data_IF_735450876033
#
_entry.id   IF_735450876033
#
_cell.length_a   1.000
_cell.length_b   1.000
_cell.length_c   1.000
_cell.angle_alpha   90.00
_cell.angle_beta   90.00
_cell.angle_gamma   90.00
#
_symmetry.space_group_name_H-M   'P 1'
#
loop_
_entity.id
_entity.type
_entity.pdbx_description
1 polymer ?
#
# COMPACT_ATOMS: atom_id res chain seq x y z
N UNK A 1 4.47 33.61 57.45
CA UNK A 1 3.91 32.33 56.94
C UNK A 1 3.62 31.63 55.42
N UNK A 2 4.15 30.50 54.98
CA UNK A 2 4.22 30.13 53.83
C UNK A 2 3.08 29.69 53.63
N UNK A 3 2.14 30.28 52.32
CA UNK A 3 0.92 28.92 52.09
C UNK A 3 1.46 27.85 51.23
N UNK A 4 1.25 27.20 51.21
CA UNK A 4 2.00 25.92 50.53
C UNK A 4 0.29 25.61 49.25
N UNK A 5 0.83 26.13 48.11
CA UNK A 5 -0.05 25.96 46.88
C UNK A 5 0.14 24.23 46.44
N UNK A 6 -1.12 23.66 46.64
CA UNK A 6 -1.45 22.21 46.35
C UNK A 6 -1.71 22.21 45.00
N UNK A 7 -1.08 21.50 44.77
CA UNK A 7 -1.17 20.98 42.87
C UNK A 7 -1.79 19.90 42.74
N UNK A 8 -3.03 20.22 42.23
CA UNK A 8 -4.34 19.59 41.91
C UNK A 8 -3.71 18.81 40.36
N UNK A 9 -3.47 17.61 40.66
CA UNK A 9 -2.76 16.34 39.60
C UNK A 9 -4.59 15.62 38.93
N UNK A 10 -4.84 16.14 38.42
CA UNK A 10 -5.80 15.95 37.52
C UNK A 10 -5.41 14.97 36.84
N UNK A 11 -5.75 13.44 37.10
CA UNK A 11 -6.13 12.24 36.66
C UNK A 11 -7.20 11.80 36.13
N UNK A 12 -6.76 12.47 34.56
CA UNK A 12 -7.71 12.17 33.28
C UNK A 12 -7.70 10.84 32.94
N UNK A 13 -9.24 9.85 33.08
CA UNK A 13 -9.20 8.74 32.52
C UNK A 13 -8.89 8.80 31.04
N UNK A 14 -8.06 7.45 30.88
CA UNK A 14 -7.47 7.40 29.74
C UNK A 14 -8.91 6.41 29.29
N UNK A 15 -9.83 6.70 28.70
CA UNK A 15 -11.20 5.76 28.39
C UNK A 15 -10.10 5.02 26.70
N UNK A 16 -9.47 3.68 27.11
CA UNK A 16 -9.55 2.96 26.23
C UNK A 16 -10.99 2.52 25.61
N UNK A 17 -11.21 3.01 24.65
CA UNK A 17 -12.56 2.66 23.74
C UNK A 17 -11.75 1.29 23.35
N UNK A 18 -12.06 0.61 23.69
CA UNK A 18 -11.76 -0.94 23.31
C UNK A 18 -12.31 -1.23 21.94
N UNK A 19 -12.74 -0.65 20.92
CA UNK A 19 -13.37 -1.50 19.40
C UNK A 19 -12.18 -1.82 18.62
N UNK A 20 -12.03 -3.20 19.56
CA UNK A 20 -11.52 -3.98 18.16
C UNK A 20 -12.05 -5.22 17.95
N UNK A 21 -12.66 -4.86 16.72
CA UNK A 21 -13.27 -5.79 15.71
C UNK A 21 -11.96 -6.43 15.55
N UNK A 22 -11.63 -7.57 16.01
CA UNK A 22 -10.55 -8.77 15.67
C UNK A 22 -11.55 -9.92 14.87
N UNK A 23 -11.51 -9.65 13.37
CA UNK A 23 -12.24 -10.72 13.10
C UNK A 23 -11.49 -11.90 13.11
N UNK A 24 -11.80 -12.99 13.67
CA UNK A 24 -11.92 -14.36 13.73
C UNK A 24 -10.94 -14.72 12.23
N UNK A 25 -9.53 -15.05 12.21
CA UNK A 25 -9.24 -15.76 10.83
C UNK A 25 -9.16 -17.17 11.01
N UNK A 26 -9.68 -17.42 9.93
CA UNK A 26 -10.42 -18.77 9.30
C UNK A 26 -9.72 -19.80 8.21
N UNK A 27 -9.74 -21.58 8.75
CA UNK A 27 -9.04 -21.96 8.02
C UNK A 27 -7.71 -21.85 7.81
N UNK A 28 -7.14 -21.85 9.13
CA UNK A 28 -5.40 -21.57 8.93
C UNK A 28 -4.55 -22.61 9.00
N UNK A 29 -5.44 -23.89 8.95
CA UNK A 29 -4.25 -25.31 8.68
C UNK A 29 -4.15 -25.67 6.85
N UNK A 30 -4.39 -24.59 6.13
CA UNK A 30 -3.59 -24.77 4.94
C UNK A 30 -2.77 -24.99 4.47
N UNK A 31 -1.82 -26.15 3.16
CA UNK A 31 -0.31 -25.96 3.40
C UNK A 31 0.18 -25.03 2.67
N UNK A 32 -0.21 -23.54 2.81
CA UNK A 32 0.37 -22.42 2.60
C UNK A 32 0.87 -21.87 3.98
N UNK A 33 0.60 -22.36 5.36
CA UNK A 33 0.98 -21.81 5.95
C UNK A 33 0.08 -20.92 6.90
N UNK A 34 -0.90 -20.27 6.29
CA UNK A 34 -1.92 -18.98 5.88
C UNK A 34 -3.13 -19.03 6.04
N UNK A 35 -3.78 -18.55 6.65
CA UNK A 35 -5.32 -18.09 7.11
C UNK A 35 -6.22 -17.75 5.76
N UNK A 36 -7.51 -18.29 6.02
CA UNK A 36 -8.10 -17.72 4.28
C UNK A 36 -8.21 -16.60 3.90
N UNK A 37 -8.07 -15.70 4.94
CA UNK A 37 -8.55 -14.15 5.11
C UNK A 37 -6.85 -13.68 4.45
N UNK A 38 -5.73 -13.94 4.36
CA UNK A 38 -4.40 -13.98 4.00
C UNK A 38 -4.50 -14.35 2.87
N UNK A 39 -4.88 -15.56 2.70
CA UNK A 39 -4.88 -16.65 0.96
C UNK A 39 -5.33 -15.45 0.23
N UNK A 40 -6.96 -15.26 0.60
CA UNK A 40 -7.86 -14.53 -0.35
C UNK A 40 -7.30 -13.50 -1.06
N UNK A 41 -6.46 -12.72 0.08
CA UNK A 41 -5.94 -11.24 -0.01
C UNK A 41 -5.11 -11.25 -0.99
N UNK A 42 -3.73 -12.30 -0.84
CA UNK A 42 -2.76 -12.48 -1.79
C UNK A 42 -3.30 -12.85 -3.01
N UNK A 43 -4.12 -13.73 -3.28
CA UNK A 43 -4.94 -13.98 -4.42
C UNK A 43 -5.04 -12.69 -5.05
N UNK A 44 -5.71 -11.90 -4.23
CA UNK A 44 -5.90 -10.10 -4.97
C UNK A 44 -5.73 -9.40 -5.43
N UNK A 45 -4.28 -9.69 -4.66
CA UNK A 45 -3.19 -7.90 -4.62
C UNK A 45 -1.54 -8.59 -5.11
N UNK A 46 -1.44 -10.03 -5.23
CA UNK A 46 0.00 -10.16 -5.59
C UNK A 46 0.90 -9.46 -7.24
N UNK A 47 -0.50 -9.22 -7.90
CA UNK A 47 -0.29 -8.52 -9.03
C UNK A 47 0.11 -7.00 -8.71
N UNK A 48 -0.68 -6.71 -8.17
CA UNK A 48 -0.63 -5.12 -7.80
C UNK A 48 0.55 -4.75 -6.85
N UNK A 49 1.21 -5.46 -5.87
CA UNK A 49 2.29 -5.83 -5.11
C UNK A 49 3.69 -5.81 -6.19
N UNK A 50 3.84 -6.87 -7.16
CA UNK A 50 5.17 -6.57 -8.01
C UNK A 50 4.89 -5.36 -9.37
N UNK A 51 3.69 -4.75 -9.30
CA UNK A 51 3.40 -3.52 -10.41
C UNK A 51 4.36 -2.38 -9.33
N UNK A 52 3.99 -2.16 -7.98
CA UNK A 52 4.35 -1.73 -7.27
C UNK A 52 5.73 -1.88 -6.87
N UNK A 53 6.66 -2.87 -6.71
CA UNK A 53 7.82 -2.61 -6.92
C UNK A 53 8.74 -2.30 -8.15
N UNK A 54 7.95 -2.75 -9.44
CA UNK A 54 7.99 -2.59 -10.84
C UNK A 54 8.70 -0.97 -11.41
N UNK A 55 7.82 -0.31 -10.45
CA UNK A 55 7.11 1.67 -11.05
C UNK A 55 8.41 2.01 -10.21
N UNK A 56 9.55 1.36 -9.94
CA UNK A 56 10.68 2.36 -9.08
C UNK A 56 11.85 1.80 -10.16
N UNK A 57 11.48 1.51 -11.26
CA UNK A 57 12.24 1.36 -12.35
C UNK A 57 13.51 0.87 -12.44
N UNK A 58 14.47 -0.21 -11.09
CA UNK A 58 15.30 -0.99 -10.56
C UNK A 58 15.82 -1.72 -11.46
N UNK A 59 17.19 -2.72 -11.78
CA UNK A 59 17.37 -3.65 -12.75
C UNK A 59 16.46 -4.58 -12.54
N UNK A 60 15.94 -5.19 -11.47
CA UNK A 60 14.92 -6.26 -11.16
C UNK A 60 13.88 -5.55 -11.42
N UNK A 61 12.90 -6.55 -12.54
CA UNK A 61 11.21 -6.03 -12.90
C UNK A 61 11.19 -7.37 -12.93
N UNK A 62 9.73 -7.63 -12.43
CA UNK A 62 8.89 -8.29 -11.96
C UNK A 62 8.12 -8.78 -13.91
N UNK A 63 7.86 -10.08 -14.72
CA UNK A 63 7.39 -9.59 -15.92
C UNK A 63 6.18 -10.16 -15.54
N UNK A 64 5.42 -8.70 -16.05
CA UNK A 64 3.95 -8.78 -16.12
C UNK A 64 2.93 -8.54 -17.44
N UNK A 65 4.02 -8.87 -18.69
CA UNK A 65 3.41 -7.93 -19.56
C UNK A 65 2.01 -9.23 -20.22
N UNK A 66 2.18 -10.81 -19.41
CA UNK A 66 0.69 -11.52 -19.49
C UNK A 66 -0.41 -10.00 -18.95
N UNK A 67 -0.33 -9.85 -18.03
CA UNK A 67 -1.86 -9.41 -17.71
C UNK A 67 -1.45 -7.70 -17.54
N UNK A 68 -0.69 -7.11 -17.90
CA UNK A 68 -0.88 -5.69 -17.81
C UNK A 68 -0.02 -4.83 -19.14
N UNK A 69 -1.03 -4.01 -19.98
CA UNK A 69 -0.58 -3.37 -20.44
C UNK A 69 -0.17 -1.68 -20.15
N UNK A 70 0.88 -1.64 -20.22
CA UNK A 70 1.71 -0.21 -20.16
C UNK A 70 0.71 0.56 -20.36
N UNK A 71 0.60 2.08 -20.24
CA UNK A 71 -0.56 2.83 -21.16
C UNK A 71 0.22 4.04 -21.29
N UNK A 72 1.11 4.83 -20.15
CA UNK A 72 1.29 6.02 -20.34
C UNK A 72 2.35 6.20 -18.46
N UNK A 73 3.52 7.19 -18.42
CA UNK A 73 4.16 7.42 -17.66
C UNK A 73 4.42 8.85 -17.33
N UNK A 74 3.95 9.15 -15.87
CA UNK A 74 4.48 10.29 -15.61
C UNK A 74 4.78 10.71 -14.36
N UNK A 75 5.95 11.71 -14.85
CA UNK A 75 7.00 12.25 -14.00
C UNK A 75 7.23 13.43 -13.56
N UNK A 76 7.05 14.05 -12.52
CA UNK A 76 7.72 15.41 -11.97
C UNK A 76 8.61 15.29 -10.87
N UNK A 77 10.25 15.58 -11.64
CA UNK A 77 11.61 15.78 -11.34
C UNK A 77 11.78 16.62 -9.98
N UNK A 78 10.86 17.84 -10.21
CA UNK A 78 10.74 18.81 -9.13
C UNK A 78 10.47 18.28 -7.73
N UNK A 79 9.62 17.29 -7.75
CA UNK A 79 8.83 16.82 -6.45
C UNK A 79 8.84 15.66 -6.46
N UNK A 80 9.76 15.06 -6.94
CA UNK A 80 10.68 13.42 -7.14
C UNK A 80 9.50 12.35 -6.89
N UNK A 81 8.32 12.96 -7.97
CA UNK A 81 7.05 12.47 -8.16
C UNK A 81 7.62 11.47 -9.86
N UNK A 82 7.12 9.87 -9.28
CA UNK A 82 6.81 9.06 -10.72
C UNK A 82 5.35 8.16 -10.63
N UNK A 83 4.94 8.09 -11.47
CA UNK A 83 3.60 7.30 -11.38
C UNK A 83 3.47 6.62 -12.84
N UNK A 84 3.28 5.28 -12.90
CA UNK A 84 2.67 4.81 -14.67
C UNK A 84 1.17 4.17 -14.19
N UNK A 85 0.70 4.45 -15.64
CA UNK A 85 -0.58 3.84 -15.99
C UNK A 85 -0.87 2.72 -16.64
N UNK A 86 -1.05 2.22 -15.98
CA UNK A 86 -1.02 0.39 -16.75
C UNK A 86 -2.88 0.38 -16.86
N UNK A 87 -3.03 -0.75 -18.22
CA UNK A 87 -4.45 -1.27 -18.46
C UNK A 87 -4.53 -3.14 -18.15
N UNK A 88 -5.27 -3.46 -17.49
CA UNK A 88 -5.22 -5.33 -16.94
C UNK A 88 -5.83 -5.58 -18.51
N UNK A 89 -5.18 -6.21 -19.02
CA UNK A 89 -5.38 -7.10 -20.55
C UNK A 89 -6.89 -8.09 -19.88
N UNK A 90 -6.93 -8.34 -18.84
CA UNK A 90 -7.98 -9.69 -19.08
C UNK A 90 -9.90 -8.96 -18.31
N UNK A 91 -9.80 -7.83 -17.56
CA UNK A 91 -10.70 -7.15 -17.39
C UNK A 91 -11.11 -5.90 -17.45
N UNK A 92 -10.18 -5.16 -18.03
CA UNK A 92 -9.71 -3.71 -18.79
C UNK A 92 -9.40 -2.87 -17.79
N UNK A 93 -9.66 -2.93 -16.59
CA UNK A 93 -9.44 -1.91 -15.57
C UNK A 93 -8.23 -1.02 -15.86
N UNK A 94 -8.56 0.08 -15.24
CA UNK A 94 -7.30 0.82 -15.34
C UNK A 94 -6.43 0.56 -14.06
N UNK A 95 -4.88 0.77 -14.18
CA UNK A 95 -4.21 0.65 -12.49
C UNK A 95 -3.42 1.59 -12.52
N UNK A 96 -3.39 2.73 -11.57
CA UNK A 96 -2.50 3.47 -11.02
C UNK A 96 -1.33 3.44 -10.44
N UNK A 97 -0.29 3.24 -10.62
CA UNK A 97 0.52 2.63 -9.80
C UNK A 97 1.58 3.83 -9.87
N UNK A 98 2.15 3.99 -8.12
CA UNK A 98 2.72 5.38 -8.06
C UNK A 98 4.05 5.23 -6.87
N UNK A 99 5.15 5.57 -7.39
CA UNK A 99 5.86 5.07 -6.88
C UNK A 99 6.45 5.90 -5.66
N UNK A 100 6.89 4.93 -4.35
CA UNK A 100 7.46 6.09 -3.32
C UNK A 100 8.74 6.70 -3.37
N UNK A 101 9.11 6.45 -2.16
CA UNK A 101 10.65 7.52 -2.26
C UNK A 101 11.85 6.15 -1.96
N UNK A 102 13.14 6.47 -2.67
CA UNK A 102 14.19 5.66 -3.05
C UNK A 102 14.91 5.53 -1.89
N UNK A 103 14.59 6.10 -1.05
CA UNK A 103 15.44 6.43 0.22
C UNK A 103 14.32 7.27 1.72
N UNK A 104 14.46 6.13 2.58
CA UNK A 104 14.08 6.83 3.86
C UNK A 104 14.79 7.83 4.47
N UNK A 105 15.82 7.95 3.90
CA UNK A 105 17.30 9.38 4.06
C UNK A 105 16.60 10.35 3.64
N UNK A 106 15.94 10.08 2.36
CA UNK A 106 15.23 11.27 1.52
C UNK A 106 13.68 11.82 2.24
N UNK A 107 13.26 11.00 3.38
CA UNK A 107 12.06 11.45 3.72
C UNK A 107 11.70 12.96 4.24
N UNK A 108 12.81 13.93 4.22
CA UNK A 108 12.82 14.87 4.69
C UNK A 108 12.53 15.90 3.18
N UNK A 109 12.68 15.53 2.64
CA UNK A 109 12.51 16.34 0.92
C UNK A 109 11.27 15.74 0.09
N UNK A 110 10.78 14.45 0.20
CA UNK A 110 9.46 14.16 0.27
C UNK A 110 8.53 14.51 0.65
N UNK A 111 7.37 14.01 0.48
CA UNK A 111 5.89 14.72 0.87
C UNK A 111 5.99 14.65 2.51
N UNK A 112 6.27 15.50 2.85
CA UNK A 112 6.27 15.64 4.62
C UNK A 112 4.54 15.67 5.16
N UNK A 113 4.27 15.41 5.90
CA UNK A 113 2.75 15.56 6.69
C UNK A 113 2.35 16.94 6.09
N UNK A 114 3.28 18.21 6.34
CA UNK A 114 2.98 19.47 6.33
C UNK A 114 2.84 19.91 4.56
N UNK A 115 3.25 19.55 4.10
CA UNK A 115 3.49 20.23 2.37
C UNK A 115 3.30 18.13 1.25
N UNK A 116 2.00 18.27 1.35
CA UNK A 116 2.19 16.91 0.43
C UNK A 116 1.69 17.63 -0.72
N UNK A 117 2.47 17.93 -1.36
CA UNK A 117 2.71 18.35 -2.60
C UNK A 117 2.62 17.05 -3.96
N UNK A 118 3.07 15.52 -3.36
CA UNK A 118 2.95 14.47 -4.59
C UNK A 118 1.53 14.23 -4.07
N UNK A 119 0.76 14.12 -3.29
CA UNK A 119 -0.30 13.81 -2.83
C UNK A 119 -1.58 14.69 -3.61
N UNK A 120 -1.07 16.26 -3.64
CA UNK A 120 -2.02 17.06 -4.89
C UNK A 120 -1.51 16.80 -6.20
N UNK A 121 0.20 16.55 -7.01
CA UNK A 121 -0.04 16.26 -8.14
C UNK A 121 -0.69 14.69 -8.80
N UNK A 122 -0.68 13.84 -7.53
CA UNK A 122 -1.24 12.88 -7.49
C UNK A 122 -2.64 12.75 -8.22
N UNK A 123 -3.63 13.53 -7.25
CA UNK A 123 -4.66 13.58 -7.74
C UNK A 123 -4.76 14.38 -9.26
N UNK A 124 -4.20 15.27 -9.38
CA UNK A 124 -4.52 15.75 -10.42
C UNK A 124 -3.83 15.27 -11.57
N UNK A 125 -3.12 14.09 -11.88
CA UNK A 125 -2.98 13.34 -12.84
C UNK A 125 -3.78 12.49 -12.84
N UNK A 126 -4.08 11.98 -11.84
CA UNK A 126 -5.42 10.91 -11.59
C UNK A 126 -6.84 11.23 -12.45
N UNK A 127 -7.18 12.84 -12.52
CA UNK A 127 -8.31 13.27 -12.86
C UNK A 127 -8.33 13.53 -14.29
N UNK A 128 -6.76 14.18 -14.63
CA UNK A 128 -6.62 14.23 -16.39
C UNK A 128 -6.67 12.75 -16.59
N UNK A 129 -6.09 11.95 -16.00
CA UNK A 129 -5.87 10.64 -17.12
C UNK A 129 -7.35 9.56 -16.58
N UNK A 130 -8.46 10.29 -15.64
CA UNK A 130 -9.90 9.67 -15.70
C UNK A 130 -10.40 10.41 -17.32
N UNK A 131 -10.39 11.68 -17.34
CA UNK A 131 -11.11 12.77 -18.55
C UNK A 131 -10.13 11.82 -19.88
N UNK A 132 -8.72 11.87 -19.90
CA UNK A 132 -8.33 11.60 -20.87
C UNK A 132 -8.35 9.91 -21.93
N UNK A 133 -8.21 9.09 -20.64
CA UNK A 133 -8.59 7.84 -21.07
C UNK A 133 -10.63 7.20 -20.68
N UNK A 134 -11.03 8.06 -20.09
CA UNK A 134 -12.56 7.99 -19.66
C UNK A 134 -12.84 6.67 -19.36
N UNK A 135 -12.22 6.61 -18.17
CA UNK A 135 -12.29 5.30 -17.04
C UNK A 135 -13.41 5.54 -16.02
N UNK A 136 -14.01 4.99 -15.78
CA UNK A 136 -15.15 5.07 -14.45
C UNK A 136 -14.79 4.49 -13.32
N UNK A 137 -13.87 3.32 -13.16
CA UNK A 137 -13.14 2.67 -12.14
C UNK A 137 -11.64 2.57 -12.42
N UNK A 138 -11.00 2.78 -11.42
CA UNK A 138 -10.07 2.37 -10.77
C UNK A 138 -9.00 1.81 -10.16
N UNK A 139 -7.94 1.07 -10.55
CA UNK A 139 -7.02 0.63 -9.02
C UNK A 139 -5.57 1.42 -9.00
N UNK A 140 -5.64 2.06 -7.48
CA UNK A 140 -4.41 2.56 -7.02
C UNK A 140 -4.01 1.75 -6.40
N UNK A 141 -2.41 2.11 -6.62
CA UNK A 141 -1.89 1.33 -5.89
C UNK A 141 -0.18 1.67 -5.76
N UNK A 142 0.17 1.10 -4.84
CA UNK A 142 2.11 1.83 -4.44
C UNK A 142 2.62 1.49 -3.36
N UNK A 143 3.86 1.49 -2.86
CA UNK A 143 4.53 1.34 -1.56
C UNK A 143 5.44 2.49 -1.09
N UNK A 144 5.27 2.05 0.35
CA UNK A 144 5.74 3.37 0.93
C UNK A 144 5.27 4.28 0.84
N UNK A 145 5.82 5.83 0.42
CA UNK A 145 5.47 6.63 0.31
C UNK A 145 3.95 7.06 -1.17
N UNK A 146 4.54 5.97 -2.20
CA UNK A 146 3.49 5.35 -2.94
C UNK A 146 2.11 5.19 -3.09
N UNK A 147 1.87 4.02 -1.81
CA UNK A 147 0.87 4.05 -1.06
C UNK A 147 0.57 4.63 -0.18
N UNK A 148 1.11 5.91 -0.14
CA UNK A 148 0.34 6.83 0.82
C UNK A 148 -0.34 7.75 -0.48
N UNK A 149 -0.12 8.15 -1.63
CA UNK A 149 -0.63 9.05 -2.32
C UNK A 149 -1.45 8.02 -3.31
N UNK A 150 -1.66 6.96 -3.63
CA UNK A 150 -2.86 5.79 -3.69
C UNK A 150 -3.98 6.08 -2.80
N UNK A 151 -3.58 5.65 -1.05
CA UNK A 151 -4.50 5.80 0.15
C UNK A 151 -5.76 7.39 -0.51
N UNK A 152 -4.47 8.61 -0.41
CA UNK A 152 -4.94 9.65 -0.75
C UNK A 152 -6.20 10.16 -1.79
N UNK A 153 -5.99 9.34 -3.10
CA UNK A 153 -6.16 9.21 -4.27
C UNK A 153 -8.02 9.11 -4.07
N UNK A 154 -7.31 7.48 -3.27
CA UNK A 154 -8.96 6.67 -2.65
C UNK A 154 -9.84 7.32 -1.66
N UNK A 155 -9.31 8.20 -0.97
CA UNK A 155 -9.80 8.87 0.08
C UNK A 155 -10.49 10.49 -0.27
N UNK A 156 -10.07 10.90 -1.80
CA UNK A 156 -10.66 12.01 -2.31
C UNK A 156 -11.27 11.95 -4.28
N UNK A 157 -11.31 10.31 -4.34
CA UNK A 157 -12.23 10.13 -5.70
C UNK A 157 -12.88 9.01 -5.57
N UNK A 158 -14.43 8.92 -6.08
CA UNK A 158 -14.65 7.89 -6.02
C UNK A 158 -14.25 6.54 -7.18
N UNK A 159 -14.51 5.73 -6.76
CA UNK A 159 -14.15 4.38 -7.59
C UNK A 159 -12.51 4.19 -7.76
N UNK A 160 -12.24 4.53 -6.82
CA UNK A 160 -10.88 4.33 -6.67
C UNK A 160 -10.10 3.42 -5.81
N UNK A 161 -10.16 1.83 -6.28
CA UNK A 161 -10.30 0.93 -5.14
C UNK A 161 -8.49 0.90 -4.76
N UNK A 162 -8.07 0.59 -3.66
CA UNK A 162 -6.48 0.91 -3.18
C UNK A 162 -6.44 -0.71 -2.92
N UNK A 163 -5.13 -0.66 -3.31
CA UNK A 163 -4.27 -2.11 -2.73
C UNK A 163 -2.99 -1.46 -2.52
N UNK A 164 -2.01 -1.31 -1.20
CA UNK A 164 -1.21 -0.32 -0.96
C UNK A 164 -0.40 -1.61 0.25
N UNK A 165 0.99 -0.92 -0.48
CA UNK A 165 1.99 -2.20 0.42
C UNK A 165 2.91 -1.46 1.50
N UNK A 166 3.34 -1.95 2.85
CA UNK A 166 4.09 -0.79 3.17
C UNK A 166 3.79 0.46 3.46
N UNK A 167 2.55 1.04 3.76
CA UNK A 167 2.37 2.52 3.06
C UNK A 167 2.98 3.32 3.96
N UNK A 168 3.23 4.81 3.32
CA UNK A 168 3.54 5.51 4.64
C UNK A 168 1.98 6.31 5.23
N UNK A 169 2.12 6.40 6.37
CA UNK A 169 0.78 7.16 7.15
C UNK A 169 0.36 8.68 6.28
N UNK A 170 1.12 9.12 5.55
CA UNK A 170 0.82 10.69 4.81
C UNK A 170 -0.06 10.76 3.73
N UNK A 171 -1.10 11.40 4.24
CA UNK A 171 -2.37 11.62 3.14
C UNK A 171 -3.21 12.49 3.79
N UNK A 172 -4.40 12.85 3.48
CA UNK A 172 -5.55 13.52 3.91
C UNK A 172 -7.02 13.17 3.18
N UNK A 173 -8.02 12.58 4.43
CA UNK A 173 -8.93 12.55 3.80
C UNK A 173 -10.00 14.18 3.88
N UNK A 174 -10.64 14.26 2.57
CA UNK A 174 -11.22 15.69 2.58
C UNK A 174 -12.52 15.35 2.65
N UNK A 175 -13.42 13.91 2.20
CA UNK A 175 -14.26 13.54 1.59
C UNK A 175 -15.02 12.23 2.30
N UNK A 176 -16.02 12.07 2.33
CA UNK A 176 -16.64 10.86 3.05
C UNK A 176 -16.99 9.63 2.20
N UNK A 177 -15.97 9.49 1.19
CA UNK A 177 -16.04 8.43 0.16
C UNK A 177 -15.66 7.01 0.66
N UNK A 178 -16.80 6.30 0.02
CA UNK A 178 -16.02 4.97 0.48
C UNK A 178 -16.32 4.16 -0.85
N UNK A 179 -15.04 3.62 -0.92
CA UNK A 179 -13.84 2.71 -1.43
C UNK A 179 -13.25 1.50 -0.74
N UNK A 180 -13.07 0.38 -1.12
CA UNK A 180 -12.34 -0.27 -0.80
C UNK A 180 -11.36 -0.03 -0.62
N UNK A 181 -10.40 -0.05 0.44
CA UNK A 181 -8.90 -0.09 0.43
C UNK A 181 -8.13 -1.58 1.32
N UNK A 182 -7.65 -1.86 0.59
CA UNK A 182 -6.61 -2.93 1.13
C UNK A 182 -5.33 -2.74 1.70
N UNK A 183 -4.67 -2.57 2.83
CA UNK A 183 -3.70 -2.29 3.14
C UNK A 183 -2.60 -3.89 3.97
N UNK A 184 -1.92 -3.63 3.31
CA UNK A 184 -1.00 -4.91 3.63
C UNK A 184 0.58 -4.26 3.95
N UNK A 185 1.21 -5.08 5.44
CA UNK A 185 2.02 -4.26 5.95
C UNK A 185 2.87 -5.68 6.07
N UNK A 186 4.41 -5.56 6.35
CA UNK A 186 5.18 -6.08 6.95
C UNK A 186 5.17 -5.79 8.76
N UNK A 187 5.04 -6.97 9.35
CA UNK A 187 4.81 -7.25 10.92
C UNK A 187 5.77 -5.78 12.05
N UNK A 188 6.75 -6.30 11.05
CA UNK A 188 8.24 -5.75 11.61
C UNK A 188 8.57 -4.07 11.17
N UNK A 189 8.19 -4.36 9.75
CA UNK A 189 8.68 -2.70 9.13
C UNK A 189 9.07 -1.35 9.89
N UNK A 190 9.10 -0.23 9.17
CA UNK A 190 9.93 0.48 9.61
C UNK A 190 9.00 1.73 9.99
N UNK A 191 8.01 1.63 8.93
CA UNK A 191 6.71 2.81 9.01
C UNK A 191 5.62 2.31 9.95
N UNK A 192 5.68 1.09 10.89
CA UNK A 192 4.49 0.91 11.69
C UNK A 192 4.44 1.83 12.88
N UNK A 193 6.06 2.40 13.35
CA UNK A 193 5.76 3.86 14.65
C UNK A 193 5.18 4.83 14.39
N UNK A 194 5.06 5.46 13.20
CA UNK A 194 4.71 6.40 12.29
C UNK A 194 3.19 6.20 11.81
N UNK A 195 3.04 4.89 11.46
CA UNK A 195 1.45 4.47 11.07
C UNK A 195 0.85 4.87 12.58
N UNK A 196 1.02 4.60 14.04
CA UNK A 196 0.45 4.58 14.75
C UNK A 196 0.03 5.55 15.50
N UNK A 197 0.93 6.77 15.34
CA UNK A 197 0.63 8.15 15.52
C UNK A 197 -0.27 8.71 14.28
N UNK A 198 -0.31 8.03 13.25
CA UNK A 198 -1.25 8.84 12.05
C UNK A 198 -2.77 8.64 12.36
N UNK A 199 -3.33 9.05 11.08
CA UNK A 199 -4.74 8.70 11.35
C UNK A 199 -4.72 7.28 10.32
N UNK A 200 -5.62 6.61 10.62
CA UNK A 200 -5.98 5.63 9.99
C UNK A 200 -7.61 5.76 9.26
N UNK A 201 -7.41 5.61 7.78
CA UNK A 201 -8.17 5.42 6.50
C UNK A 201 -9.00 4.17 7.10
N UNK A 202 -10.43 4.49 7.01
CA UNK A 202 -11.06 3.15 6.82
C UNK A 202 -11.06 1.80 5.72
N UNK A 203 -10.64 0.72 5.97
CA UNK A 203 -9.74 0.13 5.19
C UNK A 203 -9.58 -1.21 5.73
N UNK A 204 -9.44 -2.42 5.18
CA UNK A 204 -8.77 -3.42 5.82
C UNK A 204 -7.50 -3.24 5.82
N UNK A 205 -6.81 -3.96 6.97
CA UNK A 205 -5.49 -3.31 7.18
C UNK A 205 -4.87 -4.99 7.62
N UNK A 206 -3.90 -5.52 7.03
CA UNK A 206 -3.52 -6.92 7.17
C UNK A 206 -2.27 -7.01 7.57
N UNK A 207 -1.47 -7.39 8.97
CA UNK A 207 0.06 -7.13 8.70
C UNK A 207 0.03 -8.75 8.60
N UNK A 208 1.60 -8.78 8.20
CA UNK A 208 1.48 -10.35 7.28
C UNK A 208 3.38 -10.43 8.22
N UNK A 209 3.45 -11.66 8.55
CA UNK A 209 5.16 -11.90 8.58
C UNK A 209 6.30 -12.16 7.49
N UNK A 210 5.93 -11.82 6.11
CA UNK A 210 6.59 -12.46 5.05
C UNK A 210 7.78 -12.62 5.22
N UNK A 211 8.63 -11.79 5.46
CA UNK A 211 10.08 -11.18 5.40
C UNK A 211 10.82 -11.80 6.78
N UNK A 212 12.07 -12.02 6.80
CA UNK A 212 13.05 -11.90 8.17
C UNK A 212 13.98 -10.35 7.98
N UNK A 213 14.67 -10.39 8.65
CA UNK A 213 15.67 -9.33 9.15
C UNK A 213 14.88 -8.16 9.77
N UNK A 214 16.02 -7.40 9.47
CA UNK A 214 15.30 -5.53 10.33
C UNK A 214 14.09 -4.90 9.86
N UNK A 215 13.45 -4.17 10.09
CA UNK A 215 12.94 -3.41 10.13
C UNK A 215 12.99 -2.44 8.65
N UNK A 216 13.44 -2.13 8.64
CA UNK A 216 14.08 -1.67 6.20
C UNK A 216 14.39 -2.81 5.70
N UNK A 217 14.63 -4.31 6.46
CA UNK A 217 14.76 -5.34 5.20
C UNK A 217 13.09 -5.62 4.83
N UNK A 218 12.33 -5.36 6.25
CA UNK A 218 11.10 -5.98 6.01
C UNK A 218 10.39 -4.68 5.06
N UNK A 219 10.98 -3.81 5.19
CA UNK A 219 10.44 -2.62 4.17
C UNK A 219 9.99 -3.16 2.49
N UNK A 220 10.94 -4.10 2.21
CA UNK A 220 11.60 -4.08 1.49
C UNK A 220 9.77 -4.86 -0.10
N UNK A 221 9.58 -4.15 -1.30
CA UNK A 221 8.44 -4.30 -1.72
C UNK A 221 8.74 -5.01 -2.78
N UNK A 222 10.31 -5.83 -2.91
CA UNK A 222 10.35 -7.19 -3.70
C UNK A 222 9.73 -8.54 -2.87
N UNK A 223 10.42 -8.03 -1.65
CA UNK A 223 10.37 -9.36 -0.35
C UNK A 223 8.75 -9.94 -0.24
N UNK A 224 8.12 -8.16 -0.15
CA UNK A 224 7.04 -8.60 -0.21
C UNK A 224 5.48 -9.22 -1.13
N UNK A 225 6.35 -8.61 -2.26
CA UNK A 225 5.33 -8.93 -3.62
C UNK A 225 6.04 -10.77 -3.82
N UNK A 226 7.08 -11.14 -3.36
CA UNK A 226 7.89 -12.65 -3.81
C UNK A 226 6.84 -13.11 -2.68
N UNK A 227 6.80 -12.95 -1.19
CA UNK A 227 5.76 -13.41 -0.06
C UNK A 227 4.13 -13.79 -0.78
N UNK A 228 3.65 -12.75 -0.96
CA UNK A 228 2.06 -12.50 -1.63
C UNK A 228 1.89 -13.36 -2.72
N UNK A 229 2.83 -13.69 -3.79
CA UNK A 229 3.09 -14.26 -5.20
C UNK A 229 3.22 -16.04 -4.47
N UNK A 230 3.83 -16.43 -3.21
CA UNK A 230 3.70 -17.73 -3.10
C UNK A 230 2.66 -18.06 -2.13
N UNK A 231 1.90 -17.49 -1.33
CA UNK A 231 0.12 -17.81 -0.67
C UNK A 231 -0.07 -18.00 -1.51
N UNK A 232 -0.54 -17.12 -2.88
CA UNK A 232 -1.35 -17.21 -3.79
C UNK A 232 -1.52 -17.83 -5.06
N UNK A 233 -0.23 -18.36 -4.96
CA UNK A 233 0.54 -20.17 -5.92
C UNK A 233 -0.13 -21.28 -5.76
N UNK A 234 -0.60 -21.03 -3.66
CA UNK A 234 -1.34 -22.46 -3.41
C UNK A 234 -2.46 -22.69 -4.11
N UNK A 235 -2.93 -21.68 -4.97
CA UNK A 235 -4.48 -21.49 -5.29
C UNK A 235 -4.77 -20.99 -6.98
N UNK A 236 -3.79 -20.19 -7.09
CA UNK A 236 -3.83 -19.57 -8.65
C UNK A 236 -2.99 -19.79 -8.98
N UNK A 237 -3.40 -20.39 -10.28
CA UNK A 237 -3.04 -20.77 -11.51
C UNK A 237 -1.65 -19.87 -12.36
N UNK A 238 -2.17 -18.29 -12.07
CA UNK A 238 -1.23 -17.21 -13.06
C UNK A 238 -0.39 -17.25 -11.68
N UNK A 239 -0.46 -17.50 -10.59
CA UNK A 239 0.66 -16.36 -9.93
C UNK A 239 1.72 -17.81 -9.53
N UNK A 240 1.10 -19.28 -9.68
CA UNK A 240 2.33 -20.53 -9.79
C UNK A 240 3.10 -20.34 -11.26
N UNK A 241 2.48 -19.80 -12.55
CA UNK A 241 3.27 -19.28 -13.39
C UNK A 241 4.15 -17.97 -13.29
N UNK A 242 4.08 -17.16 -12.07
CA UNK A 242 4.35 -16.08 -12.19
C UNK A 242 5.61 -16.31 -11.21
N UNK A 243 5.79 -17.72 -10.19
CA UNK A 243 6.94 -18.23 -9.73
C UNK A 243 7.93 -18.35 -10.69
N UNK A 244 7.33 -18.75 -11.46
CA UNK A 244 8.60 -19.89 -12.59
C UNK A 244 8.98 -18.36 -13.52
N UNK A 245 7.97 -17.82 -14.20
CA UNK A 245 8.66 -16.54 -15.22
C UNK A 245 9.70 -16.04 -14.33
N UNK A 246 9.10 -15.37 -12.80
CA UNK A 246 10.24 -14.31 -12.06
C UNK A 246 11.62 -15.18 -11.03
N UNK A 247 11.33 -16.35 -11.63
CA UNK A 247 12.29 -17.00 -10.90
C UNK A 247 12.13 -16.82 -9.19
N UNK A 248 10.97 -16.66 -8.80
CA UNK A 248 11.04 -16.70 -7.32
C UNK A 248 10.88 -17.77 -6.59
N UNK A 249 12.11 -18.06 -5.78
CA UNK A 249 12.62 -19.25 -5.22
C UNK A 249 11.82 -19.80 -4.25
N UNK A 250 11.03 -20.51 -4.01
CA UNK A 250 10.26 -21.44 -3.08
C UNK A 250 10.99 -21.62 -2.14
N UNK A 251 10.85 -21.82 -0.48
CA UNK A 251 11.75 -21.88 0.45
C UNK A 251 11.07 -23.44 0.51
#
# INVERSE_FOLDING_TARGET
MRLLKFILFLSLPVIFCNCRSRRDLTECDHPSGWCKEIRNLSGKSWKYAQLSKNVYNKPFQFNLEKHFEKIEDFENKDIDFFATLYKDKLIGKYIFVFRGTDSFKDFKTGNNPFRQKQNKYGLLIYDKSKAKYNFSECIVTGHSLGGGIATHISLNRENATAYTFNRSPVFRNKMNIKNDRYTIVENGEILKLPRLFGREPNQLYTSIGCSKGGPIAQHDMKKLADCLTRIAANEDNDAKESLLLNKIITE
#
